data_IF_686625155892
#
_entry.id   IF_686625155892
#
_cell.length_a   1.000
_cell.length_b   1.000
_cell.length_c   1.000
_cell.angle_alpha   90.00
_cell.angle_beta   90.00
_cell.angle_gamma   90.00
#
_symmetry.space_group_name_H-M   'P 1'
#
loop_
_entity.id
_entity.type
_entity.pdbx_description
1 polymer ?
#
# COMPACT_ATOMS: atom_id res chain seq x y z
N UNK A 1 2.54 -30.75 -23.77
CA UNK A 1 1.48 -30.85 -22.79
C UNK A 1 2.53 -29.91 -21.33
N UNK A 2 3.49 -29.59 -22.01
CA UNK A 2 4.04 -28.33 -21.42
C UNK A 2 3.16 -26.75 -21.16
N UNK A 3 2.43 -26.71 -22.09
CA UNK A 3 1.91 -25.50 -22.49
C UNK A 3 1.02 -25.42 -21.20
N UNK A 4 0.12 -25.94 -20.77
CA UNK A 4 -0.83 -25.48 -19.77
C UNK A 4 -0.62 -25.40 -18.43
N UNK A 5 0.92 -25.59 -18.02
CA UNK A 5 1.49 -26.01 -16.89
C UNK A 5 2.54 -24.32 -16.93
N UNK A 6 2.72 -24.07 -18.18
CA UNK A 6 3.40 -22.49 -18.67
C UNK A 6 2.22 -21.32 -18.84
N UNK A 7 1.14 -21.82 -19.34
CA UNK A 7 0.34 -20.66 -19.19
C UNK A 7 -0.24 -20.23 -18.03
N UNK A 8 -0.61 -21.56 -17.00
CA UNK A 8 -0.68 -21.22 -15.86
C UNK A 8 0.02 -20.81 -15.06
N UNK A 9 1.27 -20.62 -14.76
CA UNK A 9 2.69 -20.29 -14.28
C UNK A 9 2.40 -18.79 -14.64
N UNK A 10 2.08 -18.37 -16.14
CA UNK A 10 2.05 -16.33 -16.51
C UNK A 10 1.03 -16.05 -15.75
N UNK A 11 -0.59 -17.00 -15.80
CA UNK A 11 -1.58 -16.38 -14.96
C UNK A 11 -1.39 -15.84 -13.82
N UNK A 12 -0.52 -16.72 -13.02
CA UNK A 12 -0.45 -16.72 -11.44
C UNK A 12 0.52 -15.28 -11.82
N UNK A 13 1.52 -15.75 -12.53
CA UNK A 13 2.58 -14.62 -12.11
C UNK A 13 2.29 -12.86 -12.98
N UNK A 14 1.27 -12.86 -13.79
CA UNK A 14 0.25 -11.64 -14.09
C UNK A 14 -0.68 -11.08 -12.90
N UNK A 15 -1.65 -12.21 -12.04
CA UNK A 15 -2.17 -11.86 -11.12
C UNK A 15 -1.41 -11.03 -9.90
N UNK A 16 -0.14 -11.98 -9.65
CA UNK A 16 0.29 -11.89 -8.68
C UNK A 16 0.84 -10.27 -8.94
N UNK A 17 1.49 -9.73 -9.85
CA UNK A 17 2.27 -8.01 -10.14
C UNK A 17 0.80 -7.38 -10.10
N UNK A 18 -0.34 -7.76 -10.90
CA UNK A 18 -1.25 -6.50 -10.81
C UNK A 18 -1.83 -6.70 -9.51
N UNK A 19 -1.82 -7.44 -8.71
CA UNK A 19 -2.15 -7.13 -7.37
C UNK A 19 -0.88 -6.38 -7.00
N UNK A 20 -0.03 -6.57 -7.23
CA UNK A 20 1.15 -5.62 -6.60
C UNK A 20 1.32 -4.29 -7.41
N UNK A 21 0.14 -4.07 -8.26
CA UNK A 21 0.37 -3.11 -8.99
C UNK A 21 1.61 -2.43 -10.04
N UNK A 22 2.13 -3.77 -10.70
CA UNK A 22 3.32 -3.66 -11.34
C UNK A 22 3.18 -4.29 -12.64
N UNK A 23 2.01 -4.68 -12.83
CA UNK A 23 1.37 -5.36 -14.51
C UNK A 23 0.28 -5.04 -14.78
N UNK A 24 -0.11 -5.16 -15.95
CA UNK A 24 -1.44 -4.90 -16.30
C UNK A 24 -2.37 -6.04 -15.92
N UNK A 25 -3.72 -6.30 -15.68
CA UNK A 25 -4.25 -6.98 -15.68
C UNK A 25 -4.02 -8.49 -15.89
N UNK A 26 -4.90 -10.01 -15.89
CA UNK A 26 -4.56 -10.46 -17.00
C UNK A 26 -5.94 -10.49 -17.53
N UNK A 27 -6.23 -11.18 -18.72
CA UNK A 27 -7.44 -11.18 -19.78
C UNK A 27 -8.50 -11.98 -18.47
N UNK A 28 -9.42 -11.39 -18.84
CA UNK A 28 -10.71 -12.11 -18.25
C UNK A 28 -10.55 -11.48 -16.44
N UNK A 29 -9.73 -10.81 -16.27
CA UNK A 29 -9.78 -10.47 -14.68
C UNK A 29 -10.84 -8.70 -14.85
N UNK A 30 -11.51 -8.98 -13.18
CA UNK A 30 -12.08 -7.62 -13.09
C UNK A 30 -11.49 -6.51 -12.61
N UNK A 31 -11.00 -5.76 -13.41
CA UNK A 31 -10.12 -4.04 -12.75
C UNK A 31 -10.90 -4.03 -11.98
N UNK A 32 -12.09 -3.76 -11.53
CA UNK A 32 -13.17 -3.21 -10.42
C UNK A 32 -12.66 -4.06 -9.19
N UNK A 33 -12.85 -5.25 -9.21
CA UNK A 33 -12.37 -6.54 -8.43
C UNK A 33 -11.56 -6.15 -7.95
N UNK A 34 -10.00 -5.94 -8.22
CA UNK A 34 -8.70 -5.86 -8.15
C UNK A 34 -8.80 -4.26 -7.54
N UNK A 35 -8.96 -3.37 -8.10
CA UNK A 35 -9.24 -2.26 -7.02
C UNK A 35 -9.88 -2.13 -5.68
N UNK A 36 -11.18 -2.77 -5.87
CA UNK A 36 -11.49 -2.62 -4.42
C UNK A 36 -10.85 -3.89 -3.48
N UNK A 37 -9.89 -4.71 -3.94
CA UNK A 37 -9.58 -5.27 -3.07
C UNK A 37 -7.92 -4.77 -2.37
N UNK A 38 -7.28 -3.75 -3.77
CA UNK A 38 -5.94 -3.00 -3.26
C UNK A 38 -6.28 -2.06 -2.41
N UNK A 39 -7.34 -1.78 -2.26
CA UNK A 39 -7.78 -0.33 -1.28
C UNK A 39 -8.49 -1.13 -0.54
N UNK A 40 -9.13 -2.39 -0.28
CA UNK A 40 -9.27 -2.55 1.16
C UNK A 40 -7.65 -3.28 2.02
N UNK A 41 -6.88 -3.40 1.16
CA UNK A 41 -5.36 -3.86 1.75
C UNK A 41 -4.98 -2.16 2.14
N UNK A 42 -4.99 -1.38 1.42
CA UNK A 42 -4.04 -0.32 1.41
C UNK A 42 -5.12 0.09 3.22
N UNK A 43 -6.60 0.45 2.68
CA UNK A 43 -7.15 0.73 4.08
C UNK A 43 -6.81 0.28 5.27
N UNK A 44 -6.71 -1.34 5.34
CA UNK A 44 -6.13 -2.42 6.35
C UNK A 44 -4.64 -1.81 7.18
N UNK A 45 -3.51 -1.13 6.23
CA UNK A 45 -2.74 -1.27 6.39
C UNK A 45 -2.55 0.15 7.12
N UNK A 46 -3.50 1.73 6.37
CA UNK A 46 -3.58 2.49 7.50
C UNK A 46 -4.07 2.42 8.74
N UNK A 47 -4.75 1.53 8.68
CA UNK A 47 -5.76 1.28 10.16
C UNK A 47 -4.75 1.00 10.97
N UNK A 48 -3.99 0.13 10.53
CA UNK A 48 -2.66 -0.93 11.58
C UNK A 48 -1.75 0.47 12.32
N UNK A 49 -1.59 1.54 11.21
CA UNK A 49 -0.40 2.53 11.69
C UNK A 49 -0.93 3.28 12.09
N UNK A 50 -2.44 3.88 12.10
CA UNK A 50 -3.15 4.82 12.92
C UNK A 50 -3.16 4.39 14.68
N UNK A 51 -2.76 2.65 14.57
CA UNK A 51 -3.45 2.53 16.03
C UNK A 51 -2.00 2.36 16.52
N UNK A 52 -0.87 2.00 15.84
CA UNK A 52 0.34 2.19 16.25
C UNK A 52 1.16 3.04 16.81
N UNK A 53 0.32 4.30 15.72
CA UNK A 53 1.33 5.91 16.30
C UNK A 53 -0.47 6.59 15.88
N UNK A 54 -0.74 6.15 17.14
CA UNK A 54 -2.25 7.26 17.59
C UNK A 54 -1.83 8.96 17.59
N UNK A 55 -0.34 9.12 18.31
CA UNK A 55 0.44 10.60 18.33
C UNK A 55 -0.07 11.25 16.94
N UNK A 56 0.84 10.64 15.27
CA UNK A 56 0.51 10.98 14.19
C UNK A 56 -0.80 10.66 14.01
N UNK A 57 -1.64 9.84 14.33
CA UNK A 57 -3.12 10.41 13.36
C UNK A 57 -3.65 11.66 14.27
N UNK A 58 -3.68 11.93 15.18
CA UNK A 58 -4.02 12.83 16.00
C UNK A 58 -3.42 14.63 15.67
N UNK A 59 -2.26 14.38 15.40
CA UNK A 59 -1.52 15.48 14.81
C UNK A 59 -1.75 15.68 13.85
N UNK A 60 -2.23 15.09 12.39
CA UNK A 60 -2.19 15.05 11.37
C UNK A 60 -3.98 14.92 10.77
N UNK A 61 -4.53 14.83 11.85
CA UNK A 61 -6.08 15.10 11.78
C UNK A 61 -6.42 14.22 10.26
N UNK A 62 -7.45 15.20 10.09
CA UNK A 62 -8.00 14.68 8.30
C UNK A 62 -6.57 14.66 7.48
N UNK A 63 -5.84 15.23 7.18
CA UNK A 63 -4.37 14.86 6.63
C UNK A 63 -3.76 13.49 6.56
N UNK A 64 -4.15 13.03 7.75
CA UNK A 64 -3.08 11.64 7.92
C UNK A 64 -3.70 10.46 6.59
N UNK A 65 -5.12 10.46 6.41
CA UNK A 65 -5.68 9.49 5.25
C UNK A 65 -4.52 10.02 3.99
N UNK A 66 -4.75 11.08 3.27
CA UNK A 66 -4.25 11.17 2.52
C UNK A 66 -2.56 11.31 2.24
N UNK A 67 -2.07 11.61 3.33
CA UNK A 67 -0.99 11.82 3.57
C UNK A 67 -0.15 10.27 3.86
N UNK A 68 -0.83 9.17 4.25
CA UNK A 68 -0.83 7.63 4.09
C UNK A 68 -0.49 7.28 3.49
N UNK A 69 -1.81 7.71 2.42
CA UNK A 69 -2.50 7.06 1.12
C UNK A 69 -1.22 7.18 -0.33
N UNK A 70 -0.69 8.39 -0.02
CA UNK A 70 0.70 8.76 -0.53
C UNK A 70 1.75 8.52 -0.34
N UNK A 71 2.24 7.99 0.62
CA UNK A 71 3.17 7.49 1.09
C UNK A 71 3.43 5.85 0.61
N UNK A 72 1.72 5.38 0.97
CA UNK A 72 2.13 3.92 0.63
C UNK A 72 1.88 3.57 -0.78
N UNK A 73 1.56 4.46 -1.70
CA UNK A 73 1.83 4.22 -3.15
C UNK A 73 3.35 4.48 -3.71
N UNK A 74 4.29 5.11 -3.13
CA UNK A 74 5.41 5.22 -3.39
C UNK A 74 5.92 4.16 -3.02
N UNK A 75 5.20 3.42 -1.31
CA UNK A 75 6.31 2.45 -0.87
C UNK A 75 5.59 1.57 -0.29
N UNK A 76 5.56 0.59 -1.80
CA UNK A 76 4.34 -0.55 -1.38
C UNK A 76 5.21 -1.82 -0.05
N UNK A 77 4.03 -1.99 0.41
CA UNK A 77 4.37 -3.08 1.51
C UNK A 77 5.08 -4.62 1.09
N UNK A 78 6.23 -4.81 1.44
CA UNK A 78 6.36 -6.05 1.76
C UNK A 78 5.60 -6.93 2.64
N UNK A 79 6.00 -8.69 1.96
CA UNK A 79 5.35 -9.29 2.88
C UNK A 79 6.11 -9.45 4.37
N UNK A 80 7.70 -9.63 4.19
CA UNK A 80 8.24 -9.61 5.20
C UNK A 80 8.17 -8.19 6.56
N UNK A 81 8.34 -7.36 5.75
CA UNK A 81 7.87 -6.01 6.66
C UNK A 81 6.48 -6.17 7.88
N UNK A 82 7.48 -5.53 9.03
CA UNK A 82 6.43 -5.31 9.80
C UNK A 82 5.40 -4.30 10.09
N UNK A 83 4.53 -4.47 10.60
CA UNK A 83 3.20 -2.86 10.75
C UNK A 83 4.24 -2.48 11.53
N UNK A 84 5.17 -2.55 12.56
CA UNK A 84 5.81 -1.15 13.38
C UNK A 84 7.16 -0.78 12.18
N UNK A 85 7.57 -1.48 11.47
CA UNK A 85 8.41 -1.22 10.48
C UNK A 85 7.91 -0.04 9.67
N UNK A 86 6.63 -0.34 9.06
CA UNK A 86 5.74 0.35 8.14
C UNK A 86 5.50 2.06 9.19
N UNK A 87 5.00 1.95 10.35
CA UNK A 87 4.86 2.86 10.98
C UNK A 87 6.10 3.94 11.15
N UNK A 88 6.76 3.15 11.05
CA UNK A 88 8.24 3.78 11.53
C UNK A 88 8.79 4.55 10.29
N UNK A 89 8.48 4.03 8.91
CA UNK A 89 9.22 4.30 7.90
C UNK A 89 8.28 5.70 7.10
N UNK A 90 6.76 5.34 7.83
CA UNK A 90 5.76 6.22 7.47
C UNK A 90 6.52 7.65 8.41
N UNK A 91 6.57 7.24 9.72
CA UNK A 91 7.50 8.58 10.16
C UNK A 91 8.12 9.80 9.91
N UNK A 92 9.29 8.23 9.63
CA UNK A 92 10.61 9.45 8.88
C UNK A 92 10.26 9.73 7.00
N UNK A 93 8.93 9.32 6.77
CA UNK A 93 8.77 9.86 5.50
C UNK A 93 7.82 11.74 5.63
N UNK A 94 7.30 11.22 6.55
CA UNK A 94 6.72 12.60 6.80
C UNK A 94 7.96 13.64 7.80
N UNK A 95 8.55 13.63 8.11
CA UNK A 95 10.04 14.18 8.69
C UNK A 95 10.74 15.07 6.95
N UNK A 96 10.62 13.87 5.73
CA UNK A 96 11.30 14.46 5.05
C UNK A 96 10.39 15.46 4.19
N UNK A 97 9.16 14.81 3.37
CA UNK A 97 8.61 15.57 2.82
C UNK A 97 7.52 16.64 3.49
N UNK A 98 7.36 16.80 4.76
CA UNK A 98 5.78 17.49 4.93
C UNK A 98 6.64 17.91 6.28
N UNK A 99 7.67 18.10 6.78
CA UNK A 99 8.53 18.78 7.78
C UNK A 99 7.76 19.83 8.18
N UNK A 100 7.73 20.94 6.96
CA UNK A 100 7.49 22.75 7.11
C UNK A 100 6.09 22.71 7.49
N UNK A 101 5.27 22.18 6.71
CA UNK A 101 4.06 22.51 6.87
C UNK A 101 3.62 22.09 8.14
N UNK A 102 3.71 20.36 8.67
CA UNK A 102 3.69 19.65 9.56
C UNK A 102 4.03 20.34 11.18
N UNK A 103 4.96 21.14 11.18
CA UNK A 103 6.13 21.14 12.67
C UNK A 103 5.39 22.29 12.58
N UNK A 104 4.66 23.52 11.87
CA UNK A 104 4.60 24.45 12.16
C UNK A 104 3.23 24.89 12.66
N UNK A 105 2.42 24.06 13.28
CA UNK A 105 0.84 23.47 13.66
C UNK A 105 1.36 23.67 15.20
#
# INVERSE_FOLDING_TARGET
>A
MTDAREHLAAQQEQLLAALLGQAQDPPGFDHDQLRVQQRALLNKRRRVVEKLRPDLADDLGDDFRPLFDTYATDHPRHPDQRARDDAAAFARWLKRHHRRSWWKR
#
